data_IF_075614145564
#
_entry.id   IF_075614145564
#
_cell.length_a   1.000
_cell.length_b   1.000
_cell.length_c   1.000
_cell.angle_alpha   90.00
_cell.angle_beta   90.00
_cell.angle_gamma   90.00
#
_symmetry.space_group_name_H-M   'P 1'
#
loop_
_entity.id
_entity.type
_entity.pdbx_description
1 polymer ?
#
# COMPACT_ATOMS: atom_id res chain seq x y z
N UNK A 1 13.90 -8.04 4.84
CA UNK A 1 13.62 -6.44 4.99
C UNK A 1 11.89 -6.28 5.51
N UNK A 2 11.86 -5.58 6.46
CA UNK A 2 10.30 -5.62 7.30
C UNK A 2 9.67 -4.58 6.63
N UNK A 3 10.07 -3.83 5.15
CA UNK A 3 9.42 -2.91 4.80
C UNK A 3 9.95 -2.89 3.41
N UNK A 4 9.50 -2.48 2.34
CA UNK A 4 9.52 -2.39 0.91
C UNK A 4 9.56 -1.47 0.29
N UNK A 5 10.87 -1.21 -0.07
CA UNK A 5 11.62 0.18 -0.80
C UNK A 5 12.07 -0.12 -1.90
N UNK A 6 12.00 0.85 -2.48
CA UNK A 6 12.92 0.97 -4.07
C UNK A 6 13.76 2.58 -3.91
N UNK A 7 14.72 2.01 -4.04
CA UNK A 7 15.87 3.22 -4.44
C UNK A 7 16.62 3.47 -5.55
N UNK A 8 17.13 4.84 -5.91
CA UNK A 8 17.54 5.09 -6.89
C UNK A 8 19.05 5.57 -6.81
N UNK A 9 19.94 4.82 -6.78
CA UNK A 9 21.30 5.51 -6.26
C UNK A 9 22.06 5.69 -7.49
N UNK A 10 22.25 7.24 -7.71
CA UNK A 10 22.99 7.77 -8.50
C UNK A 10 24.27 8.05 -8.15
N UNK A 11 25.84 7.37 -9.22
CA UNK A 11 27.00 7.93 -8.55
C UNK A 11 28.24 8.06 -9.61
N UNK A 12 28.86 8.94 -10.42
CA UNK A 12 29.72 8.61 -11.05
C UNK A 12 28.88 8.50 -12.50
N UNK A 13 27.95 9.05 -12.83
CA UNK A 13 26.93 8.93 -14.09
C UNK A 13 26.48 7.52 -14.18
N UNK A 14 26.09 6.25 -12.91
CA UNK A 14 26.06 5.29 -13.09
C UNK A 14 24.37 5.18 -12.05
N UNK A 15 24.11 4.30 -12.38
CA UNK A 15 22.30 4.28 -12.03
C UNK A 15 22.83 3.01 -10.93
N UNK A 16 22.29 2.79 -10.10
CA UNK A 16 21.80 1.49 -9.00
C UNK A 16 20.84 1.15 -8.67
N UNK A 17 19.78 0.72 -9.14
CA UNK A 17 18.59 0.09 -8.25
C UNK A 17 18.88 -0.64 -7.32
N UNK A 18 18.58 -0.20 -6.17
CA UNK A 18 18.00 -1.18 -4.71
C UNK A 18 17.03 -0.99 -4.28
N UNK A 19 16.44 -2.48 -4.43
CA UNK A 19 15.28 -3.14 -4.47
C UNK A 19 15.29 -3.76 -3.32
N UNK A 20 14.72 -3.37 -2.09
CA UNK A 20 14.46 -4.35 -0.87
C UNK A 20 12.80 -4.54 -0.50
N UNK A 21 12.99 -5.95 -0.76
CA UNK A 21 11.24 -6.34 -0.55
C UNK A 21 10.57 -6.93 0.78
N UNK A 22 9.62 -6.66 0.70
CA UNK A 22 8.75 -7.39 1.75
C UNK A 22 8.95 -8.62 2.30
N UNK A 23 9.21 -9.22 3.55
CA UNK A 23 9.90 -10.39 4.14
C UNK A 23 8.83 -11.55 4.14
N UNK A 24 9.37 -12.95 3.44
CA UNK A 24 9.00 -14.31 3.13
C UNK A 24 7.99 -14.37 4.47
N UNK A 25 8.83 -13.72 5.33
CA UNK A 25 8.53 -14.45 7.24
C UNK A 25 7.38 -13.14 7.68
N UNK A 26 6.93 -12.38 6.93
CA UNK A 26 6.30 -11.10 7.34
C UNK A 26 7.19 -10.21 8.36
N UNK A 27 6.28 -9.43 9.68
CA UNK A 27 7.38 -9.03 10.27
C UNK A 27 7.74 -9.83 11.55
N UNK A 28 9.01 -10.07 11.42
CA UNK A 28 9.61 -10.71 12.63
C UNK A 28 9.54 -12.06 12.67
N UNK A 29 8.80 -12.61 11.89
CA UNK A 29 7.90 -13.88 11.66
C UNK A 29 6.84 -13.86 13.14
N UNK A 30 6.30 -13.09 12.99
CA UNK A 30 5.65 -12.93 14.19
C UNK A 30 3.88 -12.26 14.20
N UNK A 31 3.93 -12.30 12.26
CA UNK A 31 2.40 -11.50 11.67
C UNK A 31 2.39 -11.90 9.81
N UNK A 32 1.44 -12.01 9.42
CA UNK A 32 1.34 -12.58 7.71
C UNK A 32 1.63 -11.69 7.04
N UNK A 33 2.01 -10.59 7.30
CA UNK A 33 2.70 -9.02 6.67
C UNK A 33 3.25 -8.18 7.48
N UNK A 34 4.23 -6.90 6.71
CA UNK A 34 5.59 -6.49 6.76
C UNK A 34 5.01 -4.72 7.68
N UNK A 35 5.73 -4.75 8.68
CA UNK A 35 5.54 -3.47 9.16
C UNK A 35 4.80 -2.01 8.80
N UNK A 36 5.23 -2.02 7.34
CA UNK A 36 4.35 -1.24 6.44
C UNK A 36 2.82 -1.53 5.62
N UNK A 37 2.67 -2.88 5.97
CA UNK A 37 1.41 -3.62 5.39
C UNK A 37 1.85 -4.47 4.24
N UNK A 38 2.73 -4.17 3.58
CA UNK A 38 2.93 -5.36 2.38
C UNK A 38 2.86 -6.43 3.04
N UNK A 39 2.05 -7.39 1.68
CA UNK A 39 1.66 -8.84 2.50
C UNK A 39 3.31 -9.75 2.34
N UNK A 40 3.15 -10.62 3.34
CA UNK A 40 4.68 -11.60 3.06
C UNK A 40 4.87 -12.57 1.68
N UNK A 41 6.03 -11.95 1.44
CA UNK A 41 6.13 -12.46 -0.14
C UNK A 41 7.36 -12.14 -0.79
N UNK A 42 7.45 -12.39 -1.89
CA UNK A 42 8.99 -11.99 -2.62
C UNK A 42 8.81 -11.05 -3.90
N UNK A 43 9.91 -10.68 -4.09
CA UNK A 43 9.88 -10.05 -6.14
C UNK A 43 9.96 -11.34 -6.57
N UNK A 44 9.26 -11.09 -7.98
CA UNK A 44 9.85 -12.03 -9.10
C UNK A 44 10.17 -10.97 -10.44
N UNK A 45 11.16 -11.26 -10.79
CA UNK A 45 12.12 -10.67 -11.96
C UNK A 45 12.21 -11.76 -13.16
N UNK A 46 11.80 -11.27 -14.30
CA UNK A 46 11.61 -11.72 -15.93
C UNK A 46 12.89 -10.82 -16.45
N UNK A 47 14.02 -11.66 -16.45
CA UNK A 47 15.14 -11.12 -16.97
C UNK A 47 15.13 -11.26 -18.73
N UNK A 48 16.05 -10.38 -19.26
CA UNK A 48 15.77 -10.20 -21.21
C UNK A 48 17.36 -9.85 -21.40
N UNK A 49 18.15 -10.97 -21.62
CA UNK A 49 19.01 -10.53 -21.93
C UNK A 49 20.39 -9.70 -19.97
N UNK A 50 20.40 -8.31 -20.61
CA UNK A 50 21.22 -8.11 -19.45
C UNK A 50 20.37 -6.40 -18.54
N UNK A 51 18.51 -6.78 -19.19
CA UNK A 51 17.46 -5.74 -18.73
C UNK A 51 16.22 -6.26 -17.80
N UNK A 52 15.78 -6.05 -17.13
CA UNK A 52 14.43 -6.62 -16.44
C UNK A 52 13.54 -6.24 -17.14
N UNK A 53 12.84 -7.30 -17.81
CA UNK A 53 12.08 -7.07 -18.77
C UNK A 53 10.78 -6.78 -18.33
N UNK A 54 10.57 -7.26 -17.05
CA UNK A 54 9.52 -7.81 -16.03
C UNK A 54 9.58 -8.12 -14.53
N UNK A 55 8.99 -7.04 -13.30
CA UNK A 55 9.22 -7.56 -12.68
C UNK A 55 7.88 -6.84 -11.52
N UNK A 56 7.53 -8.01 -10.36
CA UNK A 56 6.49 -7.38 -9.61
C UNK A 56 6.65 -8.43 -8.39
N UNK A 57 5.52 -8.08 -7.27
CA UNK A 57 5.79 -8.21 -5.75
C UNK A 57 4.51 -9.99 -5.85
N UNK A 58 5.05 -10.92 -5.62
CA UNK A 58 4.54 -12.27 -5.51
C UNK A 58 3.91 -12.27 -3.85
N UNK A 59 2.59 -12.33 -3.75
CA UNK A 59 2.37 -12.10 -1.85
C UNK A 59 2.05 -13.70 -1.82
N UNK A 60 2.25 -14.17 -0.81
CA UNK A 60 2.29 -15.79 -0.74
C UNK A 60 0.51 -15.87 -0.30
N UNK A 61 0.40 -17.20 -1.22
CA UNK A 61 -1.15 -17.75 -1.16
C UNK A 61 -2.05 -16.38 -1.67
N UNK A 62 -1.56 -15.62 -2.11
CA UNK A 62 -2.25 -14.87 -3.21
C UNK A 62 -1.81 -15.08 -5.15
N UNK A 63 -2.54 -14.46 -5.85
CA UNK A 63 -2.43 -14.27 -7.24
C UNK A 63 -1.18 -12.88 -7.63
N UNK A 64 -0.63 -13.15 -8.53
CA UNK A 64 0.18 -12.00 -8.82
C UNK A 64 -0.36 -10.82 -8.89
N UNK A 65 -1.67 -10.41 -9.25
CA UNK A 65 -2.63 -9.39 -9.41
C UNK A 65 -2.55 -8.68 -8.48
N UNK A 66 -2.49 -9.34 -7.23
CA UNK A 66 -2.64 -8.50 -5.43
C UNK A 66 -1.45 -7.85 -5.19
N UNK A 67 -1.74 -6.61 -5.96
CA UNK A 67 -0.73 -5.73 -5.49
C UNK A 67 -1.12 -4.40 -4.60
N UNK A 68 -2.59 -4.06 -4.19
CA UNK A 68 -3.33 -3.06 -3.72
C UNK A 68 -3.88 -3.38 -2.31
N UNK A 69 -3.92 -3.10 -1.51
CA UNK A 69 -5.21 -3.06 -0.40
C UNK A 69 -5.75 -1.72 -0.43
N UNK A 70 -7.34 -1.65 -0.40
CA UNK A 70 -7.69 -0.58 -0.24
C UNK A 70 -8.64 -0.48 1.36
N UNK A 71 -8.52 1.02 1.73
CA UNK A 71 -9.41 0.94 2.99
C UNK A 71 -9.70 2.17 3.30
N UNK A 72 -10.86 2.60 3.75
CA UNK A 72 -11.68 4.37 4.33
C UNK A 72 -10.64 4.45 5.13
N UNK A 73 -9.98 5.66 4.89
CA UNK A 73 -9.11 6.16 5.69
C UNK A 73 -9.89 6.95 7.48
N UNK A 74 -10.50 7.26 7.10
CA UNK A 74 -11.84 7.60 8.33
C UNK A 74 -12.00 6.14 9.06
N UNK A 75 -12.35 5.03 8.89
CA UNK A 75 -12.52 3.99 8.96
C UNK A 75 -11.72 3.43 10.48
N UNK A 76 -12.77 3.24 11.65
CA UNK A 76 -11.63 2.72 12.84
C UNK A 76 -11.43 0.99 12.61
N UNK A 77 -10.45 0.50 13.06
CA UNK A 77 -10.19 -1.15 13.05
C UNK A 77 -9.86 -1.53 14.40
N UNK A 78 -10.94 -2.31 14.95
CA UNK A 78 -10.81 -2.80 16.54
C UNK A 78 -11.80 -2.13 17.33
N UNK A 79 -11.57 -2.39 18.72
CA UNK A 79 -12.15 -1.79 20.01
C UNK A 79 -12.06 0.02 19.65
N UNK A 80 -13.06 0.58 19.62
CA UNK A 80 -13.30 2.20 19.58
C UNK A 80 -12.44 3.06 21.16
N UNK A 81 -11.57 3.69 20.59
CA UNK A 81 -11.00 4.59 20.95
C UNK A 81 -9.27 4.16 21.85
N UNK A 82 -8.44 3.26 21.28
CA UNK A 82 -7.40 2.54 21.24
C UNK A 82 -6.00 3.44 20.63
N UNK A 83 -6.79 3.64 19.38
CA UNK A 83 -5.42 3.91 18.43
C UNK A 83 -6.26 5.29 17.90
N UNK A 84 -4.72 6.71 17.70
CA UNK A 84 -5.43 7.68 17.10
C UNK A 84 -4.80 8.21 15.69
N UNK A 85 -5.09 8.37 14.72
CA UNK A 85 -4.66 8.68 13.48
C UNK A 85 -4.10 10.20 13.38
N UNK A 86 -2.67 9.82 12.87
CA UNK A 86 -1.99 10.63 12.18
C UNK A 86 -2.11 11.67 11.09
N UNK A 87 -3.51 11.39 10.49
CA UNK A 87 -3.43 11.92 8.47
C UNK A 87 -3.36 13.13 8.96
N UNK A 88 -4.12 13.91 10.36
CA UNK A 88 -4.48 15.60 10.01
C UNK A 88 -2.85 16.34 9.92
N UNK A 89 -1.57 15.87 10.48
CA UNK A 89 -0.82 16.29 10.56
C UNK A 89 0.53 16.13 8.91
N UNK A 90 0.23 15.18 8.46
CA UNK A 90 0.64 14.77 7.01
C UNK A 90 -0.42 14.75 5.79
N UNK A 91 -1.51 15.00 5.66
CA UNK A 91 -2.50 14.66 4.41
C UNK A 91 -3.83 15.10 5.30
N UNK A 92 -4.14 16.61 5.64
CA UNK A 92 -5.58 16.88 5.90
C UNK A 92 -6.77 16.26 5.17
N UNK A 93 -7.06 16.21 3.78
CA UNK A 93 -7.23 16.02 3.18
C UNK A 93 -8.19 14.39 3.44
N UNK A 94 -7.22 13.33 4.08
CA UNK A 94 -7.10 12.16 4.00
C UNK A 94 -8.66 12.28 5.58
N UNK A 95 -9.17 13.40 6.47
CA UNK A 95 -9.96 13.26 6.81
C UNK A 95 -11.60 13.05 6.41
N UNK A 96 -11.69 13.79 5.44
CA UNK A 96 -12.80 13.30 4.38
C UNK A 96 -13.58 11.65 4.98
N UNK A 97 -14.58 11.90 4.95
CA UNK A 97 -15.75 10.42 5.26
C UNK A 97 -15.67 9.87 3.39
N UNK A 98 -15.23 10.68 2.40
CA UNK A 98 -15.31 9.82 1.01
C UNK A 98 -13.78 9.29 0.67
N UNK A 99 -12.73 9.51 1.91
CA UNK A 99 -11.44 9.09 1.59
C UNK A 99 -11.26 7.72 1.43
N UNK A 100 -10.55 7.30 0.49
CA UNK A 100 -9.99 6.31 0.09
C UNK A 100 -8.50 5.84 0.21
N UNK A 101 -7.64 4.87 0.79
CA UNK A 101 -6.74 4.79 0.91
C UNK A 101 -5.93 3.68 0.25
N UNK A 102 -5.09 3.54 -0.63
CA UNK A 102 -4.64 2.73 -0.76
C UNK A 102 -2.77 2.34 -0.47
N UNK A 103 -2.65 1.42 0.07
CA UNK A 103 -1.47 0.59 -0.18
C UNK A 103 -1.23 0.14 -1.18
N UNK A 104 0.09 0.40 -2.50
CA UNK A 104 0.56 -0.28 -3.53
C UNK A 104 1.72 -0.90 -3.11
N UNK A 105 1.75 -1.43 -2.57
CA UNK A 105 3.41 -2.24 -2.44
C UNK A 105 4.11 -2.84 -3.58
N UNK A 106 4.98 -2.61 -4.24
CA UNK A 106 5.73 -2.47 -5.01
C UNK A 106 5.90 -0.89 -5.67
N UNK A 107 5.22 0.07 -5.39
CA UNK A 107 5.31 1.08 -5.96
C UNK A 107 6.45 2.09 -5.13
N UNK A 108 7.28 2.92 -5.98
CA UNK A 108 7.71 3.71 -5.52
C UNK A 108 7.44 5.10 -5.51
N UNK A 109 8.67 6.34 -5.47
CA UNK A 109 9.03 7.76 -5.62
C UNK A 109 9.51 8.01 -7.08
N UNK A 110 9.43 6.97 -8.05
CA UNK A 110 10.37 7.15 -9.25
C UNK A 110 9.22 8.26 -10.15
N UNK A 111 8.53 8.24 -9.69
CA UNK A 111 6.93 8.65 -10.67
C UNK A 111 6.98 7.77 -12.05
N UNK A 112 7.05 6.24 -12.16
CA UNK A 112 6.87 5.55 -13.24
C UNK A 112 5.40 5.29 -12.68
N UNK A 113 5.08 5.18 -11.34
CA UNK A 113 3.79 4.85 -10.84
C UNK A 113 2.71 5.39 -10.86
N UNK A 114 1.47 5.07 -11.71
CA UNK A 114 0.10 5.94 -12.06
C UNK A 114 -0.89 5.26 -11.15
N UNK A 115 -1.61 6.04 -10.36
CA UNK A 115 -2.67 5.30 -8.98
C UNK A 115 -3.78 6.58 -9.61
N UNK A 116 -4.92 5.31 -9.73
CA UNK A 116 -6.36 6.18 -9.82
C UNK A 116 -7.40 6.00 -9.41
N UNK A 117 -8.21 6.56 -9.09
CA UNK A 117 -9.95 6.50 -8.25
C UNK A 117 -10.47 6.59 -9.60
N UNK A 118 -11.49 5.25 -9.71
CA UNK A 118 -12.73 5.33 -10.39
C UNK A 118 -14.19 5.20 -9.53
N UNK A 119 -15.17 6.29 -10.17
CA UNK A 119 -16.55 5.42 -9.40
C UNK A 119 -17.12 5.07 -9.99
N UNK A 120 -18.27 4.15 -10.51
CA UNK A 120 -19.06 4.17 -11.23
C UNK A 120 -18.88 4.04 -12.72
N UNK A 121 -17.46 3.48 -12.75
CA UNK A 121 -16.82 2.97 -14.48
C UNK A 121 -16.30 4.70 -14.94
N UNK A 122 -16.40 5.55 -13.96
CA UNK A 122 -15.64 6.61 -14.44
C UNK A 122 -14.00 7.40 -13.44
N UNK A 123 -13.31 8.04 -14.04
CA UNK A 123 -11.81 8.16 -13.28
C UNK A 123 -12.65 9.55 -13.06
N UNK A 124 -12.43 9.14 -11.17
CA UNK A 124 -12.46 10.43 -10.11
C UNK A 124 -11.24 11.58 -9.88
N UNK A 125 -10.20 10.67 -9.89
CA UNK A 125 -8.71 11.46 -9.67
C UNK A 125 -7.71 10.68 -9.86
N UNK A 126 -6.66 11.02 -10.31
CA UNK A 126 -5.33 10.62 -9.65
C UNK A 126 -5.32 11.07 -8.36
N UNK A 127 -4.72 9.44 -7.89
CA UNK A 127 -4.74 9.70 -6.56
C UNK A 127 -3.34 10.12 -6.10
N UNK A 128 -3.30 11.03 -5.01
CA UNK A 128 -2.24 11.57 -4.54
C UNK A 128 -0.92 10.71 -3.53
N UNK A 129 0.10 10.04 -3.82
CA UNK A 129 1.11 9.48 -3.14
C UNK A 129 0.75 10.29 -1.93
N UNK A 130 1.58 9.63 -0.65
CA UNK A 130 1.51 10.14 0.92
C UNK A 130 2.39 9.17 1.62
N UNK A 131 3.48 10.78 2.12
CA UNK A 131 4.26 9.71 2.96
C UNK A 131 3.88 9.45 4.40
N UNK A 132 3.67 8.42 4.65
CA UNK A 132 2.73 8.38 5.77
C UNK A 132 2.81 6.46 6.32
N UNK A 133 2.47 6.03 7.72
CA UNK A 133 2.21 4.62 8.06
C UNK A 133 0.99 4.50 7.05
N UNK A 134 1.09 2.63 7.30
CA UNK A 134 -0.49 2.29 7.00
C UNK A 134 -1.16 2.16 7.85
N UNK A 135 -2.11 2.38 8.30
CA UNK A 135 -2.82 2.73 9.33
C UNK A 135 -3.59 1.30 9.66
N UNK A 136 -3.93 0.49 8.65
CA UNK A 136 -4.76 -0.64 8.94
C UNK A 136 -3.91 -1.51 9.62
N UNK A 137 -2.34 -1.92 8.67
CA UNK A 137 -1.43 -2.62 8.94
C UNK A 137 -0.95 -2.38 10.72
N UNK A 138 -0.82 -1.28 11.10
CA UNK A 138 -0.91 -1.05 12.37
C UNK A 138 -1.87 -1.13 13.66
N UNK A 139 -3.14 -1.16 12.90
CA UNK A 139 -4.04 -2.00 13.64
C UNK A 139 -3.95 -3.33 13.77
N UNK A 140 -3.67 -4.06 12.83
CA UNK A 140 -3.48 -5.12 12.52
C UNK A 140 -2.50 -5.31 13.41
N UNK A 141 -1.36 -5.22 13.87
CA UNK A 141 -0.14 -4.90 14.55
C UNK A 141 -0.03 -5.33 15.71
N UNK A 142 -0.90 -4.03 16.17
CA UNK A 142 -1.38 -3.42 17.61
C UNK A 142 -2.83 -4.14 17.91
N UNK A 143 -3.37 -4.62 17.31
CA UNK A 143 -4.58 -4.97 17.92
C UNK A 143 -4.92 -6.83 18.08
N UNK A 144 -4.54 -7.17 16.70
CA UNK A 144 -4.67 -8.21 16.78
C UNK A 144 -3.64 -9.60 16.94
N UNK A 145 -2.04 -8.81 16.58
CA UNK A 145 -1.05 -9.39 17.29
C UNK A 145 -0.74 -8.98 18.59
N UNK A 146 -1.39 -8.24 19.45
CA UNK A 146 -1.36 -7.77 20.53
C UNK A 146 -0.11 -7.09 20.84
N UNK A 147 1.08 -6.43 19.67
CA UNK A 147 1.99 -5.48 19.78
C UNK A 147 2.17 -4.19 20.58
N UNK A 148 2.91 -3.78 21.38
CA UNK A 148 2.78 -2.76 21.61
C UNK A 148 2.77 -1.58 20.41
N UNK A 149 1.85 -0.94 21.31
CA UNK A 149 1.88 0.57 20.54
C UNK A 149 3.24 1.56 20.53
N UNK A 150 3.39 2.01 19.61
CA UNK A 150 4.66 2.45 19.75
C UNK A 150 5.21 2.76 17.45
N UNK A 151 6.62 3.68 17.00
CA UNK A 151 6.80 3.77 15.97
C UNK A 151 7.43 2.67 15.32
N UNK A 152 7.76 1.07 15.83
CA UNK A 152 7.94 -0.04 15.68
C UNK A 152 7.19 -0.56 13.65
N UNK A 153 5.89 -0.45 14.19
CA UNK A 153 4.70 -0.77 13.60
C UNK A 153 3.75 0.14 12.86
N UNK A 154 4.50 1.68 13.08
CA UNK A 154 3.97 2.87 12.55
C UNK A 154 5.06 3.13 11.35
N UNK A 155 5.78 2.62 9.96
CA UNK A 155 6.58 3.41 9.49
C UNK A 155 6.26 3.80 8.18
N UNK A 156 6.85 5.25 8.29
CA UNK A 156 6.24 6.28 7.02
C UNK A 156 7.00 5.77 5.90
N UNK A 157 6.03 5.33 4.78
CA UNK A 157 6.91 4.84 3.62
C UNK A 157 5.83 5.71 2.50
N UNK A 158 6.69 5.60 1.63
CA UNK A 158 6.11 6.39 0.30
C UNK A 158 5.20 5.94 -0.50
N UNK A 159 4.67 4.20 -0.78
CA UNK A 159 3.80 3.40 -1.54
C UNK A 159 1.99 4.00 -1.19
N UNK A 160 2.01 4.57 -0.46
CA UNK A 160 0.63 4.95 0.05
C UNK A 160 0.04 6.00 -0.96
N UNK A 161 -1.15 5.71 -1.46
CA UNK A 161 -2.03 6.94 -1.81
C UNK A 161 -3.41 7.24 -1.33
N UNK A 162 -3.63 7.99 -1.25
CA UNK A 162 -5.24 8.81 -1.00
C UNK A 162 -5.95 9.36 -2.33
N UNK A 163 -7.14 9.15 -2.28
CA UNK A 163 -8.14 10.07 -3.00
C UNK A 163 -9.70 9.97 -2.97
N UNK A 164 -10.27 11.44 -3.09
CA UNK A 164 -11.93 11.16 -2.73
C UNK A 164 -12.76 10.71 -4.04
N UNK A 165 -13.51 9.79 -3.51
CA UNK A 165 -14.62 9.10 -3.94
C UNK A 165 -15.61 10.80 -4.24
N UNK A 166 -16.05 10.74 -5.53
CA UNK A 166 -17.17 11.79 -6.23
C UNK A 166 -18.17 11.79 -4.96
N UNK A 167 -18.84 10.91 -4.49
CA UNK A 167 -19.83 10.79 -3.54
C UNK A 167 -19.81 9.98 -3.00
N UNK A 168 -20.76 10.12 -1.70
CA UNK A 168 -21.25 8.45 -0.97
C UNK A 168 -20.23 8.23 0.25
N UNK A 169 -19.83 7.07 0.60
CA UNK A 169 -18.84 6.75 1.45
C UNK A 169 -17.56 5.34 0.92
N UNK A 170 -16.89 4.86 1.01
CA UNK A 170 -15.94 4.03 1.10
C UNK A 170 -16.78 2.81 0.44
N UNK A 171 -17.64 2.49 2.24
CA UNK A 171 -17.98 1.65 2.25
C UNK A 171 -19.55 1.05 1.41
N UNK A 172 -19.64 1.99 0.72
CA UNK A 172 -21.41 2.02 -0.22
C UNK A 172 -21.15 2.61 -1.69
N UNK A 173 -20.00 2.97 -2.02
CA UNK A 173 -19.82 3.25 -3.25
C UNK A 173 -19.33 2.12 -4.01
N UNK A 174 -19.85 2.15 -5.30
CA UNK A 174 -18.98 1.34 -6.43
C UNK A 174 -17.78 2.02 -7.05
N UNK A 175 -16.36 1.54 -6.60
CA UNK A 175 -15.06 2.24 -6.50
C UNK A 175 -14.19 1.19 -7.29
N UNK A 176 -13.22 1.32 -8.16
CA UNK A 176 -12.18 0.76 -8.41
C UNK A 176 -11.28 1.38 -8.14
N UNK A 177 -9.64 1.02 -7.73
CA UNK A 177 -8.51 1.81 -7.62
C UNK A 177 -7.83 1.13 -8.66
N UNK A 178 -7.29 1.56 -9.73
CA UNK A 178 -5.75 1.06 -10.80
C UNK A 178 -4.43 1.67 -10.96
N UNK A 179 -3.59 0.92 -10.56
CA UNK A 179 -2.83 1.54 -10.51
C UNK A 179 -1.52 0.52 -11.76
N UNK A 180 -1.13 1.37 -12.20
CA UNK A 180 -0.29 1.11 -13.68
C UNK A 180 1.24 1.83 -13.21
N UNK A 181 2.03 0.10 -13.60
CA UNK A 181 3.55 0.55 -13.02
C UNK A 181 4.61 1.33 -14.46
N UNK A 182 5.39 1.25 -14.38
CA UNK A 182 6.17 1.94 -15.59
C UNK A 182 6.82 0.95 -16.89
N UNK A 183 6.00 -0.80 -16.19
CA UNK A 183 6.89 -1.63 -17.04
C UNK A 183 5.22 -2.58 -18.02
N UNK A 184 4.16 -1.57 -18.09
CA UNK A 184 2.96 -1.81 -18.93
C UNK A 184 1.99 -3.05 -18.12
N UNK A 185 2.41 -2.73 -16.25
CA UNK A 185 1.57 -4.12 -15.94
C UNK A 185 0.45 -2.90 -14.83
N UNK A 186 -1.07 -3.88 -15.66
CA UNK A 186 -2.09 -2.69 -14.67
C UNK A 186 -2.62 -3.87 -13.67
N UNK A 187 -2.58 -3.23 -12.16
CA UNK A 187 -3.48 -3.66 -11.28
C UNK A 187 -4.84 -2.92 -10.62
N UNK A 188 -5.52 -3.93 -10.34
CA UNK A 188 -6.76 -3.39 -9.85
C UNK A 188 -7.50 -3.99 -9.04
N UNK A 189 -8.27 -2.84 -8.02
CA UNK A 189 -9.08 -3.58 -6.74
C UNK A 189 -10.07 -2.56 -6.67
N UNK A 190 -11.42 -3.77 -6.52
CA UNK A 190 -12.41 -3.13 -5.61
C UNK A 190 -12.88 -3.43 -4.76
N UNK A 191 -12.40 -4.25 -4.18
CA UNK A 191 -12.12 -4.35 -2.89
C UNK A 191 -11.91 -3.62 -1.30
N UNK A 192 -12.65 -3.21 -0.35
CA UNK A 192 -12.52 -2.43 0.28
C UNK A 192 -12.05 -3.65 1.38
N UNK A 193 -10.86 -3.83 1.83
CA UNK A 193 -10.25 -4.12 3.70
C UNK A 193 -11.34 -3.18 4.73
N UNK A 194 -12.06 -4.57 5.17
CA UNK A 194 -12.98 -3.48 6.39
C UNK A 194 -12.68 -4.49 7.83
N UNK A 195 -11.17 -5.31 8.06
CA UNK A 195 -11.73 -6.55 9.13
C UNK A 195 -9.73 -6.83 8.64
N UNK A 196 -9.63 -7.50 9.62
CA UNK A 196 -8.25 -8.15 9.55
C UNK A 196 -8.27 -9.63 9.06
N UNK A 197 -8.89 -10.21 8.06
CA UNK A 197 -9.57 -11.36 6.76
C UNK A 197 -8.78 -11.27 6.36
N UNK A 198 -9.19 -12.28 5.34
CA UNK A 198 -8.75 -12.73 3.79
C UNK A 198 -7.86 -11.61 2.92
N UNK A 199 -6.66 -10.72 3.60
CA UNK A 199 -5.44 -10.41 3.06
C UNK A 199 -4.13 -11.47 2.38
#
# INVERSE_FOLDING_TARGET
>A
GDVYKRQIHKRNGKTILEHVHGAACGAWWTANLCADGTPNGYGVYEISGNTIANQYYKSTNKEADYQIRAYSATQVFGKSGSLTFGWAANAPAMNDAKCIVANVWNSDASGNWKVSLWQNGTKVCDMTRVKTYDYWAYAYHVLYYSKSVGTTWGKNLDHYYYGNLASGTPGAADFEIVAEDGMGNTYRTSKLQTDFTGF
#
